data_IF_640470827627
#
_entry.id   IF_640470827627
#
_cell.length_a   1.000
_cell.length_b   1.000
_cell.length_c   1.000
_cell.angle_alpha   90.00
_cell.angle_beta   90.00
_cell.angle_gamma   90.00
#
_symmetry.space_group_name_H-M   'P 1'
#
loop_
_entity.id
_entity.type
_entity.pdbx_description
1 polymer ?
#
# COMPACT_ATOMS: atom_id res chain seq x y z
N UNK A 1 -17.06 -13.60 -10.39
CA UNK A 1 -16.94 -14.06 -8.69
C UNK A 1 -16.38 -12.82 -9.19
N UNK A 2 -16.66 -12.24 -7.53
CA UNK A 2 -16.44 -11.25 -7.09
C UNK A 2 -15.14 -11.28 -6.31
N UNK A 3 -14.02 -10.66 -6.32
CA UNK A 3 -12.29 -10.66 -5.66
C UNK A 3 -12.61 -10.14 -4.22
N UNK A 4 -12.19 -11.17 -3.57
CA UNK A 4 -12.20 -10.54 -2.00
C UNK A 4 -11.31 -10.05 -1.71
N UNK A 5 -11.52 -9.06 -0.73
CA UNK A 5 -9.96 -8.61 -0.23
C UNK A 5 -8.70 -9.01 -0.07
N UNK A 6 -9.10 -10.74 0.69
CA UNK A 6 -8.17 -11.29 1.00
C UNK A 6 -7.45 -11.93 -0.52
N UNK A 7 -8.29 -12.60 -1.51
CA UNK A 7 -7.40 -12.69 -2.53
C UNK A 7 -6.91 -11.87 -3.12
N UNK A 8 -7.53 -10.17 -2.84
CA UNK A 8 -6.69 -9.06 -3.60
C UNK A 8 -5.03 -8.83 -3.58
N UNK A 9 -4.87 -9.07 -1.86
CA UNK A 9 -4.08 -8.92 -1.08
C UNK A 9 -3.11 -10.19 -0.84
N UNK A 10 -3.71 -11.40 -1.57
CA UNK A 10 -2.72 -12.41 -1.45
C UNK A 10 -1.72 -12.42 -2.89
N UNK A 11 -2.65 -11.83 -3.32
CA UNK A 11 -2.44 -11.36 -5.65
C UNK A 11 -1.04 -10.38 -5.31
N UNK A 12 -1.29 -9.74 -4.52
CA UNK A 12 -0.37 -8.29 -4.48
C UNK A 12 0.90 -8.72 -3.60
N UNK A 13 0.92 -9.96 -2.26
CA UNK A 13 1.58 -10.48 -1.60
C UNK A 13 2.73 -11.21 -3.02
N UNK A 14 1.49 -12.41 -3.82
CA UNK A 14 2.68 -12.57 -5.12
C UNK A 14 3.77 -11.90 -6.10
N UNK A 15 2.75 -10.49 -5.92
CA UNK A 15 3.47 -9.65 -6.71
C UNK A 15 4.92 -8.62 -6.36
N UNK A 16 4.53 -9.20 -4.59
CA UNK A 16 6.06 -8.52 -3.78
C UNK A 16 7.00 -9.58 -3.47
N UNK A 17 6.57 -10.85 -3.73
CA UNK A 17 7.39 -12.06 -3.76
C UNK A 17 8.07 -12.15 -4.48
N UNK A 18 7.66 -12.04 -5.80
CA UNK A 18 8.14 -12.15 -7.45
C UNK A 18 9.59 -11.00 -7.19
N UNK A 19 9.03 -9.69 -6.94
CA UNK A 19 9.83 -8.55 -6.65
C UNK A 19 11.20 -8.88 -5.39
N UNK A 20 10.47 -9.13 -4.35
CA UNK A 20 11.74 -9.50 -3.66
C UNK A 20 12.85 -10.74 -4.02
N UNK A 21 12.42 -11.38 -4.95
CA UNK A 21 13.43 -12.25 -5.43
C UNK A 21 14.34 -11.79 -6.48
N UNK A 22 13.97 -10.43 -6.81
CA UNK A 22 14.77 -9.70 -8.11
C UNK A 22 15.78 -8.59 -6.73
N UNK A 23 14.87 -8.23 -5.88
CA UNK A 23 15.50 -7.14 -4.96
C UNK A 23 15.88 -7.81 -3.71
N UNK A 24 16.26 -8.87 -3.21
CA UNK A 24 16.35 -9.74 -2.04
C UNK A 24 16.10 -9.46 -1.08
N UNK A 25 14.98 -8.34 -0.82
CA UNK A 25 14.08 -8.11 0.48
C UNK A 25 13.38 -7.02 -0.03
N UNK A 26 11.92 -6.63 0.67
CA UNK A 26 11.28 -5.46 0.92
C UNK A 26 11.13 -4.85 2.04
N UNK A 27 12.31 -4.29 2.83
CA UNK A 27 12.11 -3.53 4.01
C UNK A 27 11.19 -2.60 3.99
N UNK A 28 11.57 -1.66 3.39
CA UNK A 28 10.57 -0.31 2.70
C UNK A 28 9.69 -0.74 2.33
N UNK A 29 8.76 -1.70 1.93
CA UNK A 29 7.20 -1.63 1.99
C UNK A 29 6.20 -2.26 3.17
N UNK A 30 7.43 -3.08 3.82
CA UNK A 30 6.83 -3.36 4.89
C UNK A 30 6.54 -2.77 6.09
N UNK A 31 7.66 -1.55 6.32
CA UNK A 31 7.37 -0.98 7.02
C UNK A 31 6.47 0.43 6.85
N UNK A 32 6.25 0.56 5.39
CA UNK A 32 5.09 1.17 5.15
C UNK A 32 3.86 0.52 5.22
N UNK A 33 3.90 -0.33 5.22
CA UNK A 33 2.37 -1.19 5.45
C UNK A 33 2.40 -1.36 6.89
N UNK A 34 3.35 -1.34 7.69
CA UNK A 34 3.27 -1.31 9.54
C UNK A 34 2.49 0.12 9.61
N UNK A 35 3.36 1.41 9.18
CA UNK A 35 2.83 2.47 10.07
C UNK A 35 1.58 2.78 9.33
N UNK A 36 1.13 2.79 8.08
CA UNK A 36 0.24 3.46 7.38
C UNK A 36 -1.41 3.18 8.58
N UNK A 37 -1.59 2.00 8.67
CA UNK A 37 -2.57 1.53 9.72
C UNK A 37 -2.96 2.53 10.44
N UNK A 38 -1.74 2.82 11.18
CA UNK A 38 -1.52 3.28 12.71
C UNK A 38 -1.46 4.88 11.88
N UNK A 39 -1.13 5.67 11.15
CA UNK A 39 -0.95 6.52 10.86
C UNK A 39 -2.79 6.92 10.57
N UNK A 40 -3.47 6.12 9.77
CA UNK A 40 -4.70 6.84 9.53
C UNK A 40 -5.57 6.65 10.56
N UNK A 41 -5.41 5.78 12.05
CA UNK A 41 -6.11 5.93 13.14
C UNK A 41 -6.27 6.87 14.15
N UNK A 42 -4.67 7.42 13.85
CA UNK A 42 -4.12 8.71 14.75
C UNK A 42 -4.72 10.07 14.12
N UNK A 43 -3.97 10.06 12.49
CA UNK A 43 -4.41 11.33 11.89
C UNK A 43 -5.42 11.31 10.95
N UNK A 44 -6.41 10.24 10.34
CA UNK A 44 -7.10 10.23 9.78
C UNK A 44 -6.26 9.77 7.96
N UNK A 45 -7.31 9.25 7.29
CA UNK A 45 -7.44 8.49 5.66
C UNK A 45 -5.83 10.00 5.00
N UNK A 46 -6.86 10.99 4.43
CA UNK A 46 -6.57 12.27 3.99
C UNK A 46 -5.27 12.30 4.35
N UNK A 47 -5.11 13.18 5.82
CA UNK A 47 -3.47 13.42 6.35
C UNK A 47 -2.28 12.31 5.71
N UNK A 48 -2.34 11.09 6.35
CA UNK A 48 -1.67 10.15 5.58
C UNK A 48 -1.63 9.85 4.61
N UNK A 49 -2.39 9.82 3.62
CA UNK A 49 -2.40 10.01 2.38
C UNK A 49 -1.27 11.00 1.42
N UNK A 50 -2.02 12.32 2.33
CA UNK A 50 -0.93 13.08 1.79
C UNK A 50 0.41 13.69 2.58
N UNK A 51 0.48 12.82 3.45
CA UNK A 51 2.00 12.61 3.91
C UNK A 51 2.70 11.71 3.03
N UNK A 52 2.16 10.77 2.72
CA UNK A 52 2.83 9.55 1.98
C UNK A 52 3.12 10.35 0.56
N UNK A 53 2.27 10.75 0.25
CA UNK A 53 2.23 11.59 -1.22
C UNK A 53 3.73 12.49 -1.45
N UNK A 54 3.47 12.96 -0.51
CA UNK A 54 4.67 14.47 -0.09
C UNK A 54 6.02 13.49 0.08
N UNK A 55 6.27 12.16 0.56
CA UNK A 55 7.30 11.35 0.80
C UNK A 55 8.18 10.74 -0.52
N UNK A 56 6.67 10.57 -1.59
CA UNK A 56 6.65 9.79 -2.60
C UNK A 56 7.48 11.05 -3.73
N UNK A 57 8.66 10.60 -4.50
CA UNK A 57 8.34 11.29 -5.88
C UNK A 57 7.53 10.98 -6.84
N UNK A 58 6.94 9.32 -7.13
CA UNK A 58 6.77 9.28 -8.13
C UNK A 58 5.50 8.51 -7.36
N UNK A 59 4.70 7.70 -8.16
CA UNK A 59 3.68 6.27 -7.87
C UNK A 59 4.43 5.47 -8.83
N UNK A 60 5.13 4.50 -8.26
CA UNK A 60 5.55 3.48 -9.06
C UNK A 60 4.31 1.82 -8.90
N UNK A 61 4.21 1.17 -9.72
CA UNK A 61 3.87 -0.33 -9.35
C UNK A 61 4.93 -1.01 -9.01
N UNK A 62 4.94 -1.98 -8.25
CA UNK A 62 5.63 -2.92 -7.23
C UNK A 62 6.73 -3.31 -8.58
N UNK A 63 6.39 -3.89 -9.65
CA UNK A 63 7.07 -4.89 -10.66
C UNK A 63 8.07 -3.53 -11.52
N UNK A 64 7.63 -2.27 -11.61
CA UNK A 64 8.10 -1.87 -12.22
C UNK A 64 9.05 -0.84 -11.05
N UNK A 65 9.20 -0.97 -9.47
CA UNK A 65 9.59 0.08 -9.20
C UNK A 65 11.14 -0.75 -8.99
N UNK A 66 12.18 0.21 -8.29
CA UNK A 66 13.83 0.52 -7.97
C UNK A 66 13.88 -0.33 -6.92
N UNK A 67 14.55 -1.31 -6.96
CA UNK A 67 14.80 -2.14 -5.59
C UNK A 67 15.07 -1.10 -4.38
N UNK A 68 15.74 -0.06 -4.45
CA UNK A 68 15.42 1.07 -3.62
C UNK A 68 14.32 1.65 -2.96
N UNK A 69 13.44 1.36 -3.79
CA UNK A 69 11.81 1.78 -3.31
C UNK A 69 11.83 0.67 -2.12
N UNK A 70 11.92 -0.76 -2.40
CA UNK A 70 11.68 -1.97 -1.83
C UNK A 70 12.27 -2.00 -0.69
N UNK A 71 13.70 -1.96 -0.63
CA UNK A 71 14.73 -1.82 0.69
C UNK A 71 14.86 -1.19 1.27
N UNK A 72 14.92 0.03 1.43
CA UNK A 72 15.25 0.83 2.08
C UNK A 72 13.75 1.51 2.85
N UNK A 73 14.08 1.24 4.53
CA UNK A 73 12.86 1.59 5.53
C UNK A 73 12.42 2.96 5.51
N UNK A 74 13.51 3.90 4.85
CA UNK A 74 13.65 5.06 4.16
C UNK A 74 12.50 5.33 3.58
N UNK A 75 12.42 4.67 2.22
CA UNK A 75 11.72 4.72 1.53
C UNK A 75 10.02 4.02 1.18
N UNK A 76 9.51 3.15 0.25
CA UNK A 76 8.65 2.35 0.19
C UNK A 76 7.38 3.66 0.30
N UNK A 77 7.33 4.70 0.27
CA UNK A 77 6.49 5.37 -0.62
C UNK A 77 5.57 5.14 -1.52
N UNK A 78 6.29 5.09 -3.00
CA UNK A 78 6.05 5.17 -4.22
C UNK A 78 5.30 4.07 -4.14
N UNK A 79 5.31 3.02 -3.72
CA UNK A 79 5.05 1.56 -4.17
C UNK A 79 4.00 1.51 -3.39
N UNK A 80 3.74 1.54 -1.97
CA UNK A 80 2.71 1.65 -0.96
C UNK A 80 1.37 2.04 -1.08
N UNK A 81 2.13 3.72 -2.09
CA UNK A 81 1.09 4.97 -3.20
C UNK A 81 0.21 3.71 -3.52
N UNK A 82 0.61 3.28 -4.59
CA UNK A 82 0.45 2.23 -5.67
C UNK A 82 -0.64 1.55 -5.42
N UNK A 83 -0.17 0.82 -4.44
CA UNK A 83 -0.82 -0.26 -3.52
C UNK A 83 -2.26 0.35 -3.16
N UNK A 84 -2.32 1.79 -2.32
CA UNK A 84 -3.23 2.38 -1.91
C UNK A 84 -4.34 3.21 -3.27
N UNK A 85 -3.93 3.51 -4.15
CA UNK A 85 -4.62 3.81 -5.10
C UNK A 85 -5.26 2.23 -5.81
N UNK A 86 -4.61 1.68 -5.75
CA UNK A 86 -5.54 -0.16 -6.29
C UNK A 86 -6.64 -0.27 -5.36
N UNK A 87 -6.14 -0.36 -3.83
CA UNK A 87 -7.40 -0.46 -2.83
C UNK A 87 -8.49 0.51 -2.67
N UNK A 88 -7.64 1.73 -3.15
CA UNK A 88 -9.40 3.03 -2.84
C UNK A 88 -10.10 2.59 -4.65
N UNK A 89 -9.82 2.77 -5.38
CA UNK A 89 -10.32 1.74 -6.81
C UNK A 89 -11.36 0.96 -6.91
N UNK A 90 -10.69 -0.38 -6.21
CA UNK A 90 -11.46 -1.68 -5.91
C UNK A 90 -12.13 -1.94 -5.29
N UNK A 91 -12.09 -1.07 -3.79
CA UNK A 91 -12.91 -1.59 -2.84
C UNK A 91 -13.74 0.09 -2.57
N UNK A 92 -13.05 1.12 -2.51
CA UNK A 92 -13.88 2.34 -2.19
C UNK A 92 -14.63 2.77 -3.63
N UNK A 93 -14.20 2.19 -4.79
CA UNK A 93 -14.73 2.66 -6.19
C UNK A 93 -14.34 4.26 -6.61
N UNK A 94 -13.35 4.38 -6.22
CA UNK A 94 -12.91 5.79 -6.43
C UNK A 94 -12.68 6.22 -8.02
N UNK A 95 -12.51 6.81 -8.74
CA UNK A 95 -12.26 7.44 -10.43
C UNK A 95 -11.58 8.15 -10.66
N UNK A 96 -10.63 8.32 -9.30
CA UNK A 96 -9.18 9.03 -9.80
C UNK A 96 -8.52 8.70 -10.69
N UNK A 97 -7.55 9.50 -11.24
CA UNK A 97 -6.97 9.81 -12.34
C UNK A 97 -5.48 9.85 -11.82
N UNK A 98 -5.22 10.63 -10.64
CA UNK A 98 -4.36 11.21 -9.85
C UNK A 98 -4.19 11.21 -8.55
N UNK A 99 -3.03 11.03 -7.92
CA UNK A 99 -2.75 11.10 -6.28
C UNK A 99 -3.48 11.91 -5.46
N UNK A 100 -3.75 13.31 -6.48
CA UNK A 100 -3.80 14.43 -6.07
C UNK A 100 -5.72 14.47 -5.95
N UNK A 101 -6.63 13.86 -6.87
CA UNK A 101 -7.68 13.37 -7.43
C UNK A 101 -7.80 12.30 -6.58
N UNK A 102 -7.29 11.53 -6.21
CA UNK A 102 -7.56 10.53 -5.64
C UNK A 102 -7.84 11.23 -3.91
N UNK A 103 -6.74 11.80 -3.60
CA UNK A 103 -7.17 12.74 -2.13
C UNK A 103 -8.55 13.43 -1.94
N UNK A 104 -8.73 14.49 -2.83
CA UNK A 104 -9.87 15.18 -3.34
C UNK A 104 -11.04 14.29 -2.82
N UNK A 105 -11.56 12.85 -3.78
CA UNK A 105 -12.36 12.08 -4.19
C UNK A 105 -12.85 11.35 -2.23
N UNK A 106 -11.44 11.11 -1.85
CA UNK A 106 -11.64 10.28 -0.41
C UNK A 106 -11.69 11.51 0.90
N UNK A 107 -11.48 12.51 0.18
CA UNK A 107 -12.18 13.58 1.45
C UNK A 107 -13.69 13.97 1.43
N UNK A 108 -14.23 13.48 0.02
CA UNK A 108 -15.69 13.69 0.46
C UNK A 108 -16.89 12.49 1.05
N UNK A 109 -15.94 11.18 1.97
CA UNK A 109 -16.61 10.11 2.66
C UNK A 109 -15.56 9.60 3.08
N UNK A 110 -14.45 10.59 3.54
CA UNK A 110 -13.68 10.01 4.27
C UNK A 110 -13.65 8.69 5.35
N UNK A 111 -14.99 8.64 6.06
CA UNK A 111 -15.24 7.69 7.16
C UNK A 111 -15.43 6.40 6.83
N UNK A 112 -15.96 6.47 5.38
CA UNK A 112 -16.87 5.39 5.23
C UNK A 112 -15.68 4.39 4.44
N UNK A 113 -14.66 5.52 3.33
CA UNK A 113 -13.50 5.01 2.98
C UNK A 113 -12.97 4.44 3.80
N UNK A 114 -12.67 4.89 4.86
CA UNK A 114 -11.50 4.52 5.80
C UNK A 114 -11.95 2.83 6.45
N UNK A 115 -13.26 2.69 7.09
CA UNK A 115 -13.85 1.77 7.46
C UNK A 115 -13.76 0.35 6.25
N UNK A 116 -14.11 1.16 4.91
CA UNK A 116 -13.89 -0.11 4.02
C UNK A 116 -12.47 -0.80 4.02
N UNK A 117 -11.53 -0.02 3.88
CA UNK A 117 -10.37 -0.46 3.26
C UNK A 117 -9.25 -0.55 4.64
N UNK A 118 -9.85 -0.28 5.66
CA UNK A 118 -9.29 -0.57 7.15
C UNK A 118 -8.81 -1.80 7.66
N UNK A 119 -9.22 -2.91 6.83
CA UNK A 119 -8.91 -4.67 7.03
C UNK A 119 -8.05 -4.62 5.61
N UNK A 120 -7.78 -4.30 4.99
CA UNK A 120 -7.12 -4.44 3.72
C UNK A 120 -5.56 -4.07 4.22
N UNK A 121 -5.90 -3.01 4.48
CA UNK A 121 -4.23 -2.28 5.41
C UNK A 121 -3.93 -3.15 6.32
N UNK A 122 -4.64 -3.81 7.37
CA UNK A 122 -4.25 -4.89 8.16
C UNK A 122 -3.52 -5.79 7.76
N UNK A 123 -4.69 -6.83 6.35
CA UNK A 123 -3.94 -7.68 6.20
C UNK A 123 -2.84 -7.69 5.01
N UNK A 124 -2.66 -6.66 4.42
CA UNK A 124 -1.20 -6.25 3.84
C UNK A 124 -0.19 -6.05 4.73
N UNK A 125 -0.44 -5.71 6.02
CA UNK A 125 0.57 -5.79 6.89
C UNK A 125 1.44 -6.78 7.36
N UNK A 126 0.03 -7.74 7.36
CA UNK A 126 0.52 -9.59 7.81
C UNK A 126 1.18 -10.25 6.44
N UNK A 127 0.60 -9.72 5.62
CA UNK A 127 0.85 -10.77 3.64
C UNK A 127 2.40 -10.00 4.21
N UNK A 128 2.72 -8.68 3.76
CA UNK A 128 4.17 -7.99 3.28
C UNK A 128 5.26 -8.46 4.69
N UNK A 129 5.09 -8.93 5.91
CA UNK A 129 5.96 -9.36 7.12
C UNK A 129 6.01 -11.20 6.40
N UNK A 130 4.76 -11.57 5.80
CA UNK A 130 5.07 -12.96 5.91
C UNK A 130 6.36 -13.49 4.79
N UNK A 131 5.84 -12.21 3.86
CA UNK A 131 6.56 -11.99 2.03
C UNK A 131 8.04 -11.57 2.73
N UNK A 132 8.07 -11.19 3.24
CA UNK A 132 9.43 -10.23 4.20
C UNK A 132 9.98 -11.14 5.05
N UNK A 133 9.43 -12.23 5.57
CA UNK A 133 10.41 -13.25 6.61
C UNK A 133 11.28 -14.20 5.68
N UNK A 134 12.84 -14.21 5.95
CA UNK A 134 13.60 -15.49 5.56
C UNK A 134 12.99 -16.59 6.17
N UNK A 135 12.64 -17.55 5.44
CA UNK A 135 13.03 -19.10 5.98
C UNK A 135 13.85 -19.51 5.64
N UNK A 136 14.44 -19.40 6.83
CA UNK A 136 16.09 -19.67 7.47
C UNK A 136 16.39 -21.38 6.58
N UNK A 137 16.92 -21.84 5.22
CA UNK A 137 17.10 -22.98 4.84
C UNK A 137 19.04 -23.09 5.05
#
# INVERSE_FOLDING_TARGET
MWMDYIDFVIEYGKKLEKKKRECRKIDGFIRRAEDFPSLVVQEGLVPAMTFYYSKAKEVAKVEKADCKELTNEGKGYSVYLSFLIDVLKNFANLKCTSPLDCIKEVRQEEIVITRKILPILVEMKKVSNIVGKRWFR
#
